data_IF_215151946506
#
_entry.id   IF_215151946506
#
_cell.length_a   1.000
_cell.length_b   1.000
_cell.length_c   1.000
_cell.angle_alpha   90.00
_cell.angle_beta   90.00
_cell.angle_gamma   90.00
#
_symmetry.space_group_name_H-M   'P 1'
#
loop_
_entity.id
_entity.type
_entity.pdbx_description
1 polymer ?
#
# COMPACT_ATOMS: atom_id res chain seq x y z
N UNK A 1 -9.98 11.10 -24.93
CA UNK A 1 -10.36 10.04 -23.80
C UNK A 1 -9.28 9.06 -24.02
N UNK A 2 -7.88 9.67 -23.92
CA UNK A 2 -7.06 9.18 -23.74
C UNK A 2 -6.17 8.92 -22.08
N UNK A 3 -6.60 10.21 -21.73
CA UNK A 3 -5.95 10.61 -20.30
C UNK A 3 -6.67 9.36 -19.07
N UNK A 4 -8.17 9.27 -19.23
CA UNK A 4 -8.68 8.56 -18.20
C UNK A 4 -8.02 6.87 -17.86
N UNK A 5 -7.55 6.14 -19.03
CA UNK A 5 -7.85 4.93 -19.07
C UNK A 5 -6.17 5.20 -18.77
N UNK A 6 -5.08 6.14 -18.81
CA UNK A 6 -3.82 6.28 -18.39
C UNK A 6 -3.63 6.25 -16.71
N UNK A 7 -4.53 6.77 -16.48
CA UNK A 7 -4.75 7.22 -15.00
C UNK A 7 -5.72 6.08 -14.30
N UNK A 8 -6.56 5.37 -14.35
CA UNK A 8 -7.19 4.11 -14.03
C UNK A 8 -5.56 2.96 -14.22
N UNK A 9 -5.40 3.13 -15.00
CA UNK A 9 -4.11 1.61 -14.83
C UNK A 9 -3.26 2.09 -14.38
N UNK A 10 -2.53 3.73 -14.03
CA UNK A 10 -1.81 3.93 -13.44
C UNK A 10 -2.20 3.79 -11.86
N UNK A 11 -3.26 4.01 -10.97
CA UNK A 11 -3.43 3.97 -9.97
C UNK A 11 -3.72 2.36 -9.87
N UNK A 12 -4.18 1.57 -10.71
CA UNK A 12 -4.61 -0.23 -10.43
C UNK A 12 -3.29 -0.46 -10.40
N UNK A 13 -2.34 -0.23 -10.68
CA UNK A 13 -0.49 -0.41 -10.81
C UNK A 13 0.06 0.09 -9.15
N UNK A 14 -0.47 1.42 -8.65
CA UNK A 14 0.07 1.35 -7.89
C UNK A 14 -0.88 0.64 -6.43
N UNK A 15 -2.09 0.23 -6.39
CA UNK A 15 -2.63 -0.85 -5.69
C UNK A 15 -1.66 -1.83 -5.38
N UNK A 16 -1.26 -2.82 -6.71
CA UNK A 16 -0.97 -4.05 -6.95
C UNK A 16 0.90 -3.77 -6.16
N UNK A 17 1.25 -2.63 -6.62
CA UNK A 17 2.94 -2.60 -5.67
C UNK A 17 2.38 -2.35 -3.87
N UNK A 18 1.26 -1.38 -3.99
CA UNK A 18 1.53 -1.48 -2.35
C UNK A 18 0.58 -2.92 -1.71
N UNK A 19 0.50 -3.72 -2.32
CA UNK A 19 -0.41 -4.88 -1.68
C UNK A 19 1.22 -5.89 -1.87
N UNK A 20 1.71 -5.73 -2.88
CA UNK A 20 2.90 -6.90 -2.69
C UNK A 20 4.09 -6.19 -2.15
N UNK A 21 4.16 -4.61 -1.69
CA UNK A 21 5.56 -4.63 -0.90
C UNK A 21 4.98 -4.39 0.89
N UNK A 22 3.42 -4.70 1.52
CA UNK A 22 3.18 -4.89 2.45
C UNK A 22 3.33 -6.88 2.30
N UNK A 23 2.42 -7.42 1.30
CA UNK A 23 2.89 -9.02 1.74
C UNK A 23 3.83 -9.25 2.08
N UNK A 24 4.71 -8.42 0.91
CA UNK A 24 6.51 -9.08 1.06
C UNK A 24 7.18 -8.89 2.42
N UNK A 25 6.42 -7.70 3.18
CA UNK A 25 7.25 -6.89 4.26
C UNK A 25 6.81 -7.83 5.21
N UNK A 26 5.93 -8.45 5.96
CA UNK A 26 4.71 -8.63 6.67
C UNK A 26 6.11 -10.46 6.38
N UNK A 27 5.64 -10.53 5.54
CA UNK A 27 5.97 -12.04 5.27
C UNK A 27 7.33 -12.41 5.34
N UNK A 28 8.76 -11.06 5.33
CA UNK A 28 9.69 -11.54 5.56
C UNK A 28 9.98 -11.30 6.94
N UNK A 29 9.29 -10.45 7.57
CA UNK A 29 9.04 -10.38 8.99
C UNK A 29 8.63 -11.79 10.20
N UNK A 30 7.97 -12.87 9.45
CA UNK A 30 7.68 -13.70 10.00
C UNK A 30 8.63 -14.77 9.54
N UNK A 31 9.19 -14.70 8.48
CA UNK A 31 10.68 -15.88 8.20
C UNK A 31 11.62 -15.51 9.25
N UNK A 32 11.76 -13.97 9.74
CA UNK A 32 12.56 -13.69 10.78
C UNK A 32 12.63 -14.31 11.83
N UNK A 33 11.47 -14.23 12.42
CA UNK A 33 10.66 -14.77 13.35
C UNK A 33 10.53 -16.41 13.49
N UNK A 34 10.67 -17.30 12.35
CA UNK A 34 11.11 -18.46 12.21
C UNK A 34 12.56 -18.70 11.67
N UNK A 35 13.56 -17.95 11.79
CA UNK A 35 15.07 -18.05 12.17
C UNK A 35 15.30 -18.31 10.68
N UNK A 36 14.67 -17.85 9.54
CA UNK A 36 14.68 -17.92 8.25
C UNK A 36 15.70 -16.93 7.79
N UNK A 37 16.53 -16.31 8.08
CA UNK A 37 17.37 -15.41 8.16
C UNK A 37 17.37 -14.70 6.54
N UNK A 38 17.90 -15.85 5.80
CA UNK A 38 18.72 -15.73 4.58
C UNK A 38 17.36 -15.32 3.80
N UNK A 39 16.36 -16.38 3.71
CA UNK A 39 15.24 -15.94 3.21
C UNK A 39 13.76 -14.65 3.45
N UNK A 40 14.66 -14.43 4.97
CA UNK A 40 13.40 -13.21 5.17
C UNK A 40 14.44 -12.24 4.54
N UNK A 41 15.92 -11.98 4.71
CA UNK A 41 16.39 -10.79 4.08
C UNK A 41 16.02 -10.98 2.17
N UNK A 42 16.57 -11.81 1.73
CA UNK A 42 15.61 -12.08 0.07
C UNK A 42 14.51 -11.59 -0.11
N UNK A 43 13.31 -12.02 0.84
CA UNK A 43 11.87 -10.79 0.38
C UNK A 43 11.78 -9.85 0.95
N UNK A 44 12.74 -9.37 2.13
CA UNK A 44 12.55 -8.04 2.26
C UNK A 44 13.05 -7.22 0.80
N UNK A 45 13.92 -7.56 0.36
CA UNK A 45 14.70 -6.61 -1.18
C UNK A 45 13.94 -6.69 -2.03
N UNK A 46 12.76 -7.86 -2.57
CA UNK A 46 11.64 -7.92 -3.18
C UNK A 46 10.62 -6.93 -2.52
N UNK A 47 10.43 -6.77 -1.62
CA UNK A 47 9.63 -5.10 -0.69
C UNK A 47 9.50 -4.21 -1.29
N UNK A 48 11.14 -3.90 -1.12
CA UNK A 48 11.93 -2.26 -1.16
C UNK A 48 11.92 -2.52 -2.86
N UNK A 49 12.05 -3.13 -3.38
CA UNK A 49 11.53 -2.96 -5.08
C UNK A 49 10.42 -2.86 -5.63
N UNK A 50 9.22 -3.18 -4.57
CA UNK A 50 7.82 -2.91 -4.74
C UNK A 50 7.14 -1.44 -4.11
N UNK A 51 7.85 -1.10 -3.23
CA UNK A 51 7.96 0.37 -2.68
C UNK A 51 8.31 1.46 -3.98
N UNK A 52 9.62 0.99 -4.68
CA UNK A 52 10.18 1.90 -5.52
C UNK A 52 9.51 2.21 -6.91
N UNK A 53 8.87 0.75 -7.00
CA UNK A 53 7.66 1.13 -8.00
C UNK A 53 6.45 2.20 -7.31
N UNK A 54 6.00 1.52 -6.46
CA UNK A 54 5.02 2.25 -5.90
C UNK A 54 5.28 3.86 -5.82
N UNK A 55 6.12 4.43 -5.25
CA UNK A 55 7.18 5.63 -5.47
C UNK A 55 6.48 6.25 -6.77
N UNK A 56 7.22 5.43 -7.70
CA UNK A 56 7.75 5.62 -8.70
C UNK A 56 6.17 6.06 -10.05
N UNK A 57 5.26 5.26 -9.46
CA UNK A 57 3.98 5.24 -9.93
C UNK A 57 3.19 6.69 -9.43
N UNK A 58 3.55 7.08 -7.48
CA UNK A 58 2.94 8.13 -7.10
C UNK A 58 3.37 9.28 -7.90
N UNK A 59 4.54 9.58 -8.33
CA UNK A 59 5.42 10.99 -8.83
C UNK A 59 4.22 11.50 -10.19
N UNK A 60 4.44 9.74 -11.35
CA UNK A 60 3.44 10.05 -12.27
C UNK A 60 2.65 10.56 -12.24
N UNK A 61 1.80 9.71 -11.22
CA UNK A 61 0.01 10.38 -11.23
C UNK A 61 -0.11 11.71 -10.55
N UNK A 62 0.80 12.20 -9.78
CA UNK A 62 0.88 13.52 -9.18
C UNK A 62 1.00 14.22 -10.15
N UNK A 63 2.48 14.21 -10.78
CA UNK A 63 2.49 14.95 -12.01
C UNK A 63 1.23 15.15 -13.10
N UNK A 64 0.60 14.00 -13.45
CA UNK A 64 -0.47 13.73 -14.64
C UNK A 64 -2.11 14.82 -13.65
N UNK A 65 -2.33 14.65 -12.68
CA UNK A 65 -3.15 14.62 -12.02
C UNK A 65 -2.87 15.85 -10.84
N UNK A 66 -2.23 16.49 -10.35
CA UNK A 66 -2.12 17.24 -9.02
C UNK A 66 -1.74 16.26 -7.82
N UNK A 67 -1.54 17.26 -6.54
CA UNK A 67 -1.33 16.22 -5.39
C UNK A 67 -2.94 16.47 -4.96
N UNK A 68 -3.54 17.56 -5.03
CA UNK A 68 -4.89 17.24 -4.36
C UNK A 68 -6.08 15.88 -4.98
N UNK A 69 -5.50 15.75 -6.08
CA UNK A 69 -6.28 14.37 -6.77
C UNK A 69 -6.25 13.34 -6.20
N UNK A 70 -4.71 13.38 -5.62
CA UNK A 70 -4.22 12.11 -4.95
C UNK A 70 -4.72 12.09 -3.39
N UNK A 71 -4.68 13.05 -2.99
CA UNK A 71 -5.57 13.09 -1.62
C UNK A 71 -7.42 13.11 -1.83
N UNK A 72 -7.95 13.11 -2.87
CA UNK A 72 -8.97 13.07 -3.32
C UNK A 72 -9.20 11.42 -3.21
N UNK A 73 -8.53 10.95 -4.50
CA UNK A 73 -8.17 9.19 -4.29
C UNK A 73 -7.73 8.59 -3.17
N UNK A 74 -7.09 9.16 -2.09
CA UNK A 74 -7.04 8.49 -0.43
C UNK A 74 -8.69 8.22 0.29
N UNK A 75 -9.34 9.77 0.12
CA UNK A 75 -10.23 9.74 0.56
C UNK A 75 -11.40 8.39 -0.34
N UNK A 76 -11.83 8.63 -1.70
CA UNK A 76 -12.27 7.72 -2.43
C UNK A 76 -11.92 6.05 -1.88
N UNK A 77 -10.70 5.80 -1.94
CA UNK A 77 -10.17 4.35 -1.18
C UNK A 77 -10.86 4.06 0.08
N UNK A 78 -10.55 5.08 1.14
CA UNK A 78 -10.82 4.75 2.32
C UNK A 78 -12.14 4.40 2.66
N UNK A 79 -13.40 4.84 1.75
CA UNK A 79 -14.55 4.80 1.50
C UNK A 79 -14.98 3.82 0.53
N UNK A 80 -14.05 2.93 0.05
CA UNK A 80 -14.46 1.43 -0.51
C UNK A 80 -14.76 0.37 0.64
N UNK A 81 -16.00 -0.14 0.01
CA UNK A 81 -16.02 -1.53 1.05
C UNK A 81 -15.53 -2.67 -0.28
N UNK A 82 -14.36 -3.34 0.75
CA UNK A 82 -13.88 -4.68 -0.15
C UNK A 82 -14.99 -5.67 0.06
N UNK A 83 -15.12 -6.45 -1.21
CA UNK A 83 -15.78 -7.32 -1.75
C UNK A 83 -15.06 -8.81 -0.44
N UNK A 84 -13.68 -8.97 -0.51
CA UNK A 84 -13.14 -10.29 0.17
C UNK A 84 -11.83 -9.89 1.18
N UNK A 85 -11.54 -10.58 1.56
CA UNK A 85 -10.56 -10.44 2.77
C UNK A 85 -8.96 -9.79 2.06
N UNK A 86 -8.76 -10.40 0.37
CA UNK A 86 -7.59 -9.84 -0.29
C UNK A 86 -7.63 -8.26 -0.95
N UNK A 87 -9.43 -7.93 -1.54
CA UNK A 87 -8.99 -7.10 -1.93
C UNK A 87 -9.29 -6.26 -0.38
N UNK A 88 -9.39 -6.35 1.01
CA UNK A 88 -9.70 -5.61 1.79
C UNK A 88 -8.15 -5.82 2.17
N UNK A 89 -6.90 -5.99 2.84
CA UNK A 89 -5.69 -6.00 2.58
C UNK A 89 -5.19 -5.09 1.01
N UNK A 90 -5.82 -5.25 0.24
CA UNK A 90 -4.72 -4.19 -0.75
C UNK A 90 -5.71 -2.97 -1.02
N UNK A 91 -7.17 -2.93 -0.51
CA UNK A 91 -7.61 -1.09 -0.16
C UNK A 91 -6.34 -0.54 0.84
N UNK A 92 -6.39 -1.68 1.80
CA UNK A 92 -5.92 -0.79 3.50
C UNK A 92 -4.26 -0.79 2.83
N UNK A 93 -3.89 -1.92 2.33
CA UNK A 93 -2.48 -1.36 2.27
C UNK A 93 -1.91 -0.09 1.39
N UNK A 94 -2.86 0.31 0.43
CA UNK A 94 -3.26 1.46 -0.54
C UNK A 94 -3.05 2.39 0.05
N UNK A 95 -4.14 2.71 1.19
CA UNK A 95 -4.71 3.48 2.26
C UNK A 95 -3.15 3.81 3.05
N UNK A 96 -2.68 3.05 3.80
CA UNK A 96 -1.31 3.35 4.56
C UNK A 96 -0.19 4.07 3.25
N UNK A 97 -0.25 2.94 2.38
CA UNK A 97 1.55 3.35 1.43
C UNK A 97 1.18 5.08 0.92
N UNK A 98 -0.15 5.52 0.70
CA UNK A 98 -0.26 6.61 0.11
C UNK A 98 -0.63 7.64 1.11
N UNK A 99 -0.77 7.33 2.21
CA UNK A 99 -0.77 8.34 3.23
C UNK A 99 0.36 8.58 3.68
N UNK A 100 1.35 7.93 3.56
CA UNK A 100 2.39 7.56 3.86
C UNK A 100 3.40 8.81 2.87
N UNK A 101 3.31 8.25 1.52
CA UNK A 101 3.69 8.93 0.67
C UNK A 101 3.07 10.72 0.33
N UNK A 102 1.66 10.31 0.64
CA UNK A 102 1.57 11.84 0.44
C UNK A 102 2.31 12.80 1.82
N UNK A 103 2.00 12.28 2.50
CA UNK A 103 3.03 13.34 3.79
C UNK A 103 4.50 13.36 3.66
N UNK A 104 5.06 12.99 2.74
CA UNK A 104 6.46 13.52 2.27
C UNK A 104 6.23 14.51 1.17
N UNK A 105 5.23 14.93 0.63
CA UNK A 105 4.78 15.53 -0.11
C UNK A 105 4.15 17.33 0.07
N UNK A 106 3.40 17.11 1.03
CA UNK A 106 3.00 18.24 1.36
C UNK A 106 3.63 19.23 2.32
N UNK A 107 3.49 20.33 2.29
CA UNK A 107 4.57 21.48 2.93
C UNK A 107 3.53 21.89 4.35
N UNK A 108 2.24 21.39 4.17
CA UNK A 108 1.73 21.82 5.89
C UNK A 108 1.90 20.90 6.82
N UNK A 109 2.50 21.60 8.09
CA UNK A 109 2.51 20.71 8.89
C UNK A 109 1.45 19.76 9.76
N UNK A 110 0.30 20.21 9.72
CA UNK A 110 -0.86 19.99 10.68
C UNK A 110 -1.15 18.23 9.37
N UNK A 111 -1.70 18.91 8.27
CA UNK A 111 -2.23 18.05 7.06
C UNK A 111 -0.39 16.58 7.04
N UNK A 112 0.44 16.67 7.26
CA UNK A 112 1.80 16.02 7.71
C UNK A 112 1.20 15.09 8.73
N UNK A 113 1.04 15.49 9.79
CA UNK A 113 0.87 14.79 10.72
C UNK A 113 -0.44 13.95 11.28
N UNK A 114 -1.74 14.73 10.66
CA UNK A 114 -2.74 13.79 9.85
C UNK A 114 -2.10 12.61 8.91
N UNK A 115 -1.84 12.95 7.97
CA UNK A 115 -1.41 11.82 7.10
C UNK A 115 -0.76 10.48 7.60
N UNK A 116 0.27 10.93 8.40
CA UNK A 116 1.13 9.76 9.12
C UNK A 116 0.53 9.14 10.72
N UNK A 117 -0.59 10.08 10.92
CA UNK A 117 -1.22 9.44 12.21
C UNK A 117 -2.08 8.28 11.11
N UNK A 118 -2.64 8.64 9.84
CA UNK A 118 -3.68 7.70 9.57
C UNK A 118 -2.60 6.59 8.83
N UNK A 119 -1.51 7.07 8.17
CA UNK A 119 -0.53 5.71 7.80
C UNK A 119 -0.03 4.96 8.68
N UNK A 120 -0.04 5.36 10.07
CA UNK A 120 0.28 4.18 11.03
C UNK A 120 -0.97 3.38 11.57
N UNK A 121 -2.13 4.00 11.68
CA UNK A 121 -2.99 3.15 11.81
C UNK A 121 -3.63 1.95 10.78
N UNK A 122 -3.37 2.47 9.57
CA UNK A 122 -3.68 1.66 8.18
C UNK A 122 -2.56 0.35 8.50
N UNK A 123 -1.30 0.93 8.54
CA UNK A 123 -0.25 0.09 9.09
C UNK A 123 -0.85 -1.34 9.65
N UNK A 124 -1.09 -0.82 10.97
CA UNK A 124 -1.73 -1.99 12.20
C UNK A 124 -2.85 -3.14 10.97
N UNK A 125 -3.73 -2.17 10.74
CA UNK A 125 -4.78 -2.89 10.16
C UNK A 125 -4.18 -3.64 9.15
N UNK A 126 -3.32 -3.07 7.85
CA UNK A 126 -2.76 -4.38 7.32
C UNK A 126 -2.04 -5.85 7.73
N UNK A 127 -1.05 -5.33 9.14
CA UNK A 127 -1.03 -6.27 9.51
C UNK A 127 -1.88 -7.37 10.09
N UNK A 128 -2.55 -6.99 10.93
CA UNK A 128 -4.16 -7.65 11.46
C UNK A 128 -4.63 -8.82 9.81
N UNK A 129 -5.08 -7.63 8.53
CA UNK A 129 -5.40 -8.27 7.52
C UNK A 129 -4.33 -9.66 6.92
N UNK A 130 -3.17 -8.93 6.80
CA UNK A 130 -1.82 -9.85 6.42
C UNK A 130 -2.48 -11.72 6.92
N UNK A 131 -2.80 -11.53 8.44
CA UNK A 131 -2.65 -12.95 9.22
C UNK A 131 -3.96 -13.50 8.91
N UNK A 132 -5.22 -12.84 8.50
CA UNK A 132 -6.40 -13.52 8.44
C UNK A 132 -6.42 -13.74 6.68
N UNK A 133 -5.31 -13.25 5.71
CA UNK A 133 -5.15 -14.09 4.31
C UNK A 133 -4.44 -14.84 4.73
N UNK A 134 -3.42 -15.17 5.57
CA UNK A 134 -3.00 -16.51 5.53
C UNK A 134 -3.69 -17.27 5.66
N UNK A 135 -4.42 -17.48 6.95
CA UNK A 135 -5.57 -18.29 7.42
C UNK A 135 -6.36 -18.57 6.25
N UNK A 136 -7.02 -17.90 6.20
CA UNK A 136 -7.85 -18.07 4.57
C UNK A 136 -7.55 -19.29 3.44
N UNK A 137 -5.83 -19.13 3.11
CA UNK A 137 -5.07 -19.59 2.30
C UNK A 137 -4.90 -20.75 2.80
N UNK A 138 -4.62 -20.98 3.77
CA UNK A 138 -4.25 -22.50 4.72
C UNK A 138 -6.19 -23.58 4.64
N UNK A 139 -7.01 -22.73 4.70
CA UNK A 139 -8.11 -23.28 4.87
C UNK A 139 -8.99 -23.65 3.58
N UNK A 140 -8.19 -23.28 2.78
CA UNK A 140 -8.51 -23.69 1.31
C UNK A 140 -7.76 -24.94 1.01
N UNK A 141 -6.88 -25.16 0.98
CA UNK A 141 -5.50 -26.57 0.68
C UNK A 141 -6.29 -27.47 1.18
#
# INVERSE_FOLDING_TARGET
MKGTQTEMGLKELFMANCEDHLLLSFTSEKLYELNKKDEAQMVKEKSLVELGHAKGILEKLIKYMGLESMKDWLEEIKNKKAENIKEDFMLTSTVYLLSKLLSEKVSDTKEKEELKGQAEVYYQKAKEKYEQVLESSISSA
#
